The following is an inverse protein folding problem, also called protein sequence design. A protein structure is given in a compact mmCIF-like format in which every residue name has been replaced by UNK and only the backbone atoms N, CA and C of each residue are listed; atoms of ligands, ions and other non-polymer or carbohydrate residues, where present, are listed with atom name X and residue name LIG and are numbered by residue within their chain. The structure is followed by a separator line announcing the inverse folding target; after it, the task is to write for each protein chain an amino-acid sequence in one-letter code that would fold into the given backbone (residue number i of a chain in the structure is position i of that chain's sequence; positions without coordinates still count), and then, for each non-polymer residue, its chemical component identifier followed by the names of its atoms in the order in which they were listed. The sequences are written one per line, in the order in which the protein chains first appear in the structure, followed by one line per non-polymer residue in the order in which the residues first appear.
data_IF_496200205995
#
_entry.id   IF_496200205995
#
_cell.length_a   1.000
_cell.length_b   1.000
_cell.length_c   1.000
_cell.angle_alpha   90.00
_cell.angle_beta   90.00
_cell.angle_gamma   90.00
#
_symmetry.space_group_name_H-M   'P 1'
#
loop_
_entity.id
_entity.type
_entity.pdbx_description
1 polymer ?
#
# COMPACT_ATOMS: atom_id res chain seq x y z
N UNK A 1 -8.72 16.82 -32.03
CA UNK A 1 -7.94 16.08 -30.93
C UNK A 1 -7.30 16.80 -30.51
N UNK A 2 -6.43 16.92 -29.02
CA UNK A 2 -5.57 17.61 -28.50
C UNK A 2 -4.42 16.79 -28.60
N UNK A 3 -3.44 17.46 -29.21
CA UNK A 3 -1.77 16.66 -29.09
C UNK A 3 -0.87 17.60 -28.62
N UNK A 4 -0.01 17.20 -28.03
CA UNK A 4 1.24 17.85 -27.39
C UNK A 4 2.02 18.43 -28.46
N UNK A 5 2.33 19.94 -27.81
CA UNK A 5 2.74 20.29 -29.34
C UNK A 5 4.56 20.53 -29.22
N UNK A 6 5.11 20.40 -27.80
CA UNK A 6 6.18 20.31 -27.30
C UNK A 6 6.67 19.34 -26.78
N UNK A 7 7.95 18.88 -26.80
CA UNK A 7 8.77 18.17 -25.85
C UNK A 7 8.06 18.26 -24.37
N UNK A 8 7.79 17.59 -23.32
CA UNK A 8 7.77 18.06 -22.19
C UNK A 8 9.41 17.69 -21.50
N UNK A 9 10.05 19.14 -20.70
CA UNK A 9 10.77 19.21 -20.00
C UNK A 9 11.59 17.83 -19.32
N UNK A 10 12.44 17.60 -18.96
CA UNK A 10 13.42 16.51 -18.32
C UNK A 10 13.03 17.06 -16.57
N UNK A 11 12.96 18.23 -16.42
CA UNK A 11 12.60 18.37 -14.99
C UNK A 11 11.12 17.77 -14.73
N UNK A 12 10.16 18.49 -15.48
CA UNK A 12 8.43 18.46 -15.49
C UNK A 12 8.50 16.87 -15.72
N UNK A 13 8.93 16.08 -16.19
CA UNK A 13 8.94 15.02 -16.55
C UNK A 13 9.44 13.60 -15.56
N UNK A 14 10.29 14.47 -14.82
CA UNK A 14 11.04 13.59 -13.26
C UNK A 14 10.13 14.24 -12.29
N UNK A 15 9.62 15.19 -12.54
CA UNK A 15 9.38 16.00 -10.97
C UNK A 15 7.61 14.86 -10.58
N UNK A 16 6.62 14.86 -12.26
CA UNK A 16 5.59 14.12 -12.45
C UNK A 16 5.88 12.26 -12.32
N UNK A 17 6.55 12.28 -12.75
CA UNK A 17 6.91 10.35 -12.33
C UNK A 17 7.26 10.61 -10.79
N UNK A 18 7.80 11.10 -10.42
CA UNK A 18 8.29 11.15 -8.81
C UNK A 18 7.05 10.33 -8.22
N UNK A 19 5.66 11.56 -8.03
CA UNK A 19 4.69 11.12 -7.55
C UNK A 19 4.02 10.17 -7.49
N UNK A 20 4.34 9.34 -8.73
CA UNK A 20 3.71 8.08 -9.33
C UNK A 20 4.78 7.20 -8.19
N UNK A 21 4.23 6.59 -6.52
CA UNK A 21 4.35 5.93 -5.58
C UNK A 21 3.12 5.64 -5.00
N UNK A 22 3.66 4.35 -3.84
CA UNK A 22 2.53 3.72 -3.01
C UNK A 22 2.97 3.94 -1.48
N UNK A 23 1.85 4.47 -0.79
CA UNK A 23 1.86 4.67 0.66
C UNK A 23 1.80 3.29 1.18
N UNK A 24 2.95 2.92 2.23
CA UNK A 24 3.39 1.36 2.86
C UNK A 24 1.73 1.67 3.94
N UNK A 25 1.08 0.42 4.23
CA UNK A 25 -0.17 0.57 4.79
C UNK A 25 0.49 0.46 6.79
N UNK A 26 -0.19 1.21 7.41
CA UNK A 26 -0.36 0.94 8.99
C UNK A 26 -0.18 -0.21 9.27
N UNK A 27 1.15 -1.07 10.23
CA UNK A 27 0.67 -2.39 9.92
C UNK A 27 0.47 -2.03 12.14
N UNK A 28 -0.67 -3.53 12.18
CA UNK A 28 -0.76 -3.65 13.39
C UNK A 28 -0.41 -5.14 13.91
N UNK A 29 0.51 -5.07 15.25
CA UNK A 29 0.69 -6.62 16.04
C UNK A 29 -0.47 -7.08 16.08
N UNK A 30 -0.61 -8.06 16.24
CA UNK A 30 -2.09 -8.95 16.63
C UNK A 30 -1.63 -10.95 16.48
N UNK A 31 -1.93 -11.12 17.63
CA UNK A 31 -2.50 -12.88 17.93
C UNK A 31 -3.49 -13.60 17.48
N UNK A 32 -2.93 -14.34 16.55
CA UNK A 32 -4.26 -14.93 15.14
C UNK A 32 -4.54 -16.20 16.92
N UNK A 33 -5.93 -17.00 16.52
CA UNK A 33 -6.91 -17.84 16.88
C UNK A 33 -5.50 -18.94 17.39
N UNK A 34 -4.45 -19.31 16.14
CA UNK A 34 -3.98 -20.67 16.22
C UNK A 34 -2.39 -20.34 17.42
N UNK A 35 -2.20 -19.03 17.34
CA UNK A 35 -1.28 -18.91 18.31
C UNK A 35 -0.19 -18.08 18.50
N UNK A 36 0.14 -17.72 16.56
CA UNK A 36 1.07 -16.73 16.18
C UNK A 36 1.01 -15.39 16.37
N UNK A 37 1.62 -14.71 16.39
CA UNK A 37 2.10 -12.97 15.90
C UNK A 37 2.36 -13.04 14.76
N UNK A 38 1.37 -11.70 14.26
CA UNK A 38 1.60 -11.65 13.24
C UNK A 38 1.18 -10.09 12.66
N UNK A 39 2.02 -9.37 11.40
CA UNK A 39 1.47 -7.89 11.53
C UNK A 39 0.66 -7.94 10.18
N UNK A 40 -0.58 -7.29 10.61
CA UNK A 40 -1.64 -7.18 9.54
C UNK A 40 -1.65 -5.67 9.04
N UNK A 41 -2.32 -5.32 8.10
CA UNK A 41 -3.07 -3.94 8.03
C UNK A 41 -4.29 -3.55 8.83
N UNK A 42 -3.89 -2.34 9.75
CA UNK A 42 -5.13 -1.81 10.67
C UNK A 42 -5.95 -1.84 10.99
N UNK A 43 -6.58 -2.04 9.36
CA UNK A 43 -8.10 -2.29 9.35
C UNK A 43 -8.36 -3.68 9.13
N UNK A 44 -7.45 -4.73 9.32
CA UNK A 44 -7.47 -6.26 8.97
C UNK A 44 -7.39 -6.70 10.58
N UNK A 45 -7.10 -5.69 11.59
CA UNK A 45 -6.60 -6.57 12.83
C UNK A 45 -7.85 -7.22 13.64
N UNK A 46 -8.92 -6.73 13.50
CA UNK A 46 -10.36 -7.53 13.98
C UNK A 46 -10.12 -8.69 12.91
N UNK A 47 -10.60 -8.98 11.74
CA UNK A 47 -10.25 -10.14 11.43
C UNK A 47 -9.71 -11.39 11.64
N UNK A 48 -8.21 -10.52 11.41
CA UNK A 48 -7.21 -11.87 12.00
C UNK A 48 -7.42 -12.52 13.66
N UNK A 49 -7.84 -11.51 14.12
CA UNK A 49 -8.11 -11.88 15.86
C UNK A 49 -9.11 -13.03 15.79
N UNK A 50 -9.93 -12.49 14.94
CA UNK A 50 -11.08 -13.98 14.73
C UNK A 50 -11.53 -15.17 14.21
N UNK A 51 -9.62 -14.88 13.22
CA UNK A 51 -9.09 -16.01 12.33
C UNK A 51 -10.47 -16.24 10.92
N UNK A 52 -10.56 -15.08 10.61
CA UNK A 52 -11.65 -14.82 9.57
C UNK A 52 -11.16 -14.83 8.42
N UNK A 53 -9.46 -14.55 8.15
CA UNK A 53 -8.10 -14.07 7.20
C UNK A 53 -6.87 -15.52 7.18
N UNK A 54 -6.10 -16.41 6.17
CA UNK A 54 -5.60 -16.29 6.24
C UNK A 54 -4.33 -15.86 6.29
N UNK A 55 -3.30 -16.01 7.07
CA UNK A 55 -2.06 -15.07 7.22
C UNK A 55 -1.13 -15.97 6.84
N UNK A 56 -0.13 -15.88 6.08
CA UNK A 56 0.61 -16.78 5.53
C UNK A 56 1.82 -15.72 5.68
#
# INVERSE_FOLDING_TARGET
MATPKNRTSRSRTRSRRAHWKTEAPQLATVTTPDGRTVQVPSNLAAAARRGYMHVD
#
